data_IF_354632184475
#
_entry.id   IF_354632184475
#
_cell.length_a   1.000
_cell.length_b   1.000
_cell.length_c   1.000
_cell.angle_alpha   90.00
_cell.angle_beta   90.00
_cell.angle_gamma   90.00
#
_symmetry.space_group_name_H-M   'P 1'
#
loop_
_entity.id
_entity.type
_entity.pdbx_description
1 polymer ?
#
# COMPACT_ATOMS: atom_id res chain seq x y z
N UNK A 1 6.11 -4.43 11.92
CA UNK A 1 5.18 -4.39 12.05
C UNK A 1 4.57 -3.57 12.72
N UNK A 2 4.65 -3.06 14.05
CA UNK A 2 4.53 -2.13 14.88
C UNK A 2 4.44 -0.54 14.26
N UNK A 3 5.25 -0.28 13.80
CA UNK A 3 5.73 1.51 13.17
C UNK A 3 4.50 1.38 12.47
N UNK A 4 3.87 0.28 11.42
CA UNK A 4 3.19 0.39 10.04
C UNK A 4 1.69 0.16 11.30
N UNK A 5 1.44 -0.28 12.21
CA UNK A 5 0.07 -0.38 12.97
C UNK A 5 -0.03 1.54 13.46
N UNK A 6 0.86 1.81 14.36
CA UNK A 6 0.79 3.37 14.35
C UNK A 6 0.20 4.48 13.57
N UNK A 7 1.35 3.55 12.41
CA UNK A 7 0.63 5.24 11.33
C UNK A 7 -0.73 4.52 10.56
N UNK A 8 -1.11 3.36 10.85
CA UNK A 8 -2.69 3.25 10.52
C UNK A 8 -3.31 3.76 11.41
N UNK A 9 -3.33 3.18 12.95
CA UNK A 9 -4.19 3.86 13.63
C UNK A 9 -4.36 5.31 13.80
N UNK A 10 -2.46 6.13 13.35
CA UNK A 10 -2.81 7.73 13.59
C UNK A 10 -3.98 8.36 12.22
N UNK A 11 -3.88 7.22 11.14
CA UNK A 11 -4.59 7.31 9.92
C UNK A 11 -5.97 7.72 10.28
N UNK A 12 -6.38 6.17 10.75
CA UNK A 12 -7.99 6.05 11.16
C UNK A 12 -8.60 7.19 11.61
N UNK A 13 -7.54 7.35 13.36
CA UNK A 13 -8.27 8.74 14.86
C UNK A 13 -8.47 9.81 13.78
N UNK A 14 -7.88 10.46 12.91
CA UNK A 14 -7.68 11.50 12.19
C UNK A 14 -9.18 11.56 10.92
N UNK A 15 -9.66 10.73 10.39
CA UNK A 15 -11.02 10.28 9.84
C UNK A 15 -11.84 9.56 10.49
N UNK A 16 -11.88 9.52 11.74
CA UNK A 16 -12.96 8.49 12.40
C UNK A 16 -13.21 7.32 11.51
N UNK A 17 -12.29 6.60 10.99
CA UNK A 17 -12.38 4.93 10.53
C UNK A 17 -12.22 5.41 8.75
N UNK A 18 -12.21 6.51 8.37
CA UNK A 18 -12.46 6.61 6.88
C UNK A 18 -10.37 6.81 6.33
N UNK A 19 -10.76 6.58 4.89
CA UNK A 19 -9.43 6.62 4.20
C UNK A 19 -9.49 8.25 3.90
N UNK A 20 -7.54 9.00 4.65
CA UNK A 20 -7.91 10.58 3.92
C UNK A 20 -7.68 10.55 2.51
N UNK A 21 -8.39 11.45 2.09
CA UNK A 21 -7.72 12.10 0.88
C UNK A 21 -7.11 13.21 0.51
N UNK A 22 -5.61 13.76 0.01
CA UNK A 22 -5.59 14.69 0.18
C UNK A 22 -5.06 15.24 -1.81
N UNK A 23 -5.54 16.67 -1.89
CA UNK A 23 -5.47 17.20 -3.49
C UNK A 23 -3.46 16.99 -3.17
N UNK A 24 -2.81 16.72 -4.43
CA UNK A 24 -1.97 17.23 -4.51
C UNK A 24 -0.95 18.35 -3.88
N UNK A 25 -2.37 19.34 -5.16
CA UNK A 25 -1.71 20.75 -5.05
C UNK A 25 -1.76 21.12 -3.77
N UNK A 26 -3.04 20.65 -2.86
CA UNK A 26 -2.33 21.34 -1.86
C UNK A 26 -1.75 20.87 -0.33
N UNK A 27 -1.10 19.30 -0.61
CA UNK A 27 -0.12 19.32 -0.13
C UNK A 27 0.89 20.15 -0.46
N UNK A 28 1.10 20.29 -1.35
CA UNK A 28 2.38 21.06 -2.38
C UNK A 28 2.34 22.52 -1.59
N UNK A 29 1.59 22.73 -0.89
CA UNK A 29 1.19 24.25 -0.78
C UNK A 29 1.08 23.69 1.10
N UNK A 30 1.12 22.92 1.90
CA UNK A 30 1.70 22.39 3.20
C UNK A 30 -0.19 23.17 3.80
N UNK A 31 -1.19 22.71 3.33
CA UNK A 31 -2.29 22.79 3.66
C UNK A 31 -3.44 21.69 3.37
N UNK A 32 -4.72 21.10 4.10
CA UNK A 32 -5.34 20.17 4.41
C UNK A 32 -6.14 20.72 3.08
N UNK A 33 -6.36 19.59 2.62
CA UNK A 33 -7.55 19.72 1.44
C UNK A 33 -9.19 19.36 2.42
N UNK A 34 -10.02 20.38 1.74
CA UNK A 34 -11.52 20.39 2.76
C UNK A 34 -12.47 19.62 1.27
N UNK A 35 -13.57 19.88 2.03
CA UNK A 35 -15.01 19.64 0.86
C UNK A 35 -14.79 19.68 0.06
N UNK A 36 -15.21 21.83 0.48
CA UNK A 36 -15.07 22.24 -1.07
C UNK A 36 -13.88 22.54 -1.76
N UNK A 37 -13.15 22.45 -1.14
CA UNK A 37 -12.13 22.01 -2.28
C UNK A 37 -11.80 20.95 -3.08
N UNK A 38 -12.24 19.94 -2.51
CA UNK A 38 -12.18 18.29 -3.26
C UNK A 38 -13.44 18.36 -4.38
N UNK A 39 -14.99 19.15 -4.11
CA UNK A 39 -15.81 19.36 -4.75
C UNK A 39 -15.35 19.99 -6.08
N UNK A 40 -14.43 21.20 -5.73
CA UNK A 40 -14.23 22.01 -7.03
C UNK A 40 -12.73 21.17 -8.00
N UNK A 41 -11.95 19.90 -7.70
CA UNK A 41 -11.32 19.50 -8.32
C UNK A 41 -12.01 18.99 -9.66
N UNK A 42 -10.95 19.00 -10.70
CA UNK A 42 -11.61 18.49 -11.98
C UNK A 42 -11.59 16.44 -12.13
N UNK A 43 -10.71 16.26 -10.85
CA UNK A 43 -10.74 14.69 -10.60
C UNK A 43 -11.53 14.66 -9.58
N UNK A 44 -12.59 13.54 -9.73
CA UNK A 44 -13.39 13.00 -8.64
C UNK A 44 -12.93 11.82 -8.07
N UNK A 45 -13.03 11.81 -6.44
CA UNK A 45 -13.18 10.60 -5.73
C UNK A 45 -13.74 9.86 -6.17
N UNK A 46 -13.17 7.88 -6.29
CA UNK A 46 -13.35 6.76 -6.99
C UNK A 46 -14.40 6.31 -5.52
N UNK A 47 -13.39 6.20 -4.52
CA UNK A 47 -13.77 6.20 -3.29
C UNK A 47 -14.99 7.39 -2.33
N UNK A 48 -16.08 6.87 -2.81
CA UNK A 48 -16.99 7.73 -1.97
C UNK A 48 -17.11 8.46 -0.18
N UNK A 49 -16.44 7.13 0.61
CA UNK A 49 -15.98 7.57 1.76
C UNK A 49 -15.02 7.91 1.87
N UNK A 50 -14.08 8.38 1.24
CA UNK A 50 -13.08 9.44 1.23
C UNK A 50 -12.98 10.45 2.37
N UNK A 51 -12.44 10.59 2.97
CA UNK A 51 -12.65 12.18 3.79
C UNK A 51 -11.39 12.63 4.19
N UNK A 52 -11.52 14.21 3.34
CA UNK A 52 -10.55 15.39 2.86
C UNK A 52 -9.95 15.40 3.87
N UNK A 53 -8.29 15.43 4.23
CA UNK A 53 -7.12 15.41 5.17
C UNK A 53 -6.23 16.12 4.98
N UNK A 54 -5.04 16.28 5.70
CA UNK A 54 -3.69 16.34 5.53
C UNK A 54 -2.69 15.34 5.82
N UNK A 55 -2.14 14.39 4.98
CA UNK A 55 -1.47 13.16 5.18
C UNK A 55 -0.23 13.50 5.77
N UNK A 56 0.18 14.84 5.91
CA UNK A 56 1.31 15.44 6.74
C UNK A 56 1.31 15.47 8.35
N UNK A 57 -0.19 14.86 8.54
CA UNK A 57 -0.54 14.54 10.50
C UNK A 57 -0.28 12.98 10.41
N UNK A 58 -0.04 12.22 9.17
CA UNK A 58 0.32 11.03 9.35
C UNK A 58 1.46 10.32 9.08
N UNK A 59 2.06 10.67 7.80
CA UNK A 59 3.27 10.43 7.49
C UNK A 59 4.35 11.26 7.73
N UNK A 60 5.68 10.71 8.43
CA UNK A 60 6.65 11.50 8.44
C UNK A 60 7.15 12.48 6.97
N UNK A 61 7.79 13.43 7.44
CA UNK A 61 8.00 14.36 6.19
C UNK A 61 8.94 13.63 5.33
N UNK A 62 9.89 12.76 5.89
CA UNK A 62 10.67 12.15 4.99
C UNK A 62 9.58 10.94 3.67
N UNK A 63 8.75 10.83 4.08
CA UNK A 63 7.57 9.48 3.09
C UNK A 63 7.01 10.48 2.23
N UNK A 64 6.90 11.68 2.47
CA UNK A 64 5.96 12.57 1.61
C UNK A 64 7.05 13.14 0.15
N UNK A 65 7.43 13.72 1.35
CA UNK A 65 8.97 14.35 0.67
C UNK A 65 9.37 13.29 -0.97
N UNK A 66 9.78 11.63 -0.59
CA UNK A 66 9.67 11.00 -1.51
C UNK A 66 8.32 10.82 -2.81
N UNK A 67 7.91 10.71 -1.68
CA UNK A 67 6.27 10.27 -2.59
C UNK A 67 6.14 11.89 -3.80
N UNK A 68 6.12 12.42 -3.14
CA UNK A 68 6.11 14.47 -4.16
C UNK A 68 7.29 14.66 -5.22
N UNK A 69 8.86 13.47 -4.82
CA UNK A 69 9.67 14.14 -5.61
C UNK A 69 9.15 12.36 -6.87
N UNK A 70 8.98 11.35 -6.76
CA UNK A 70 8.70 10.86 -7.47
C UNK A 70 7.45 10.73 -8.44
N UNK A 71 6.15 11.30 -7.84
CA UNK A 71 5.63 11.68 -8.81
C UNK A 71 6.29 13.11 -9.79
N UNK A 72 6.58 13.79 -9.01
CA UNK A 72 7.61 14.86 -10.09
C UNK A 72 8.27 14.48 -10.88
N UNK A 73 9.06 12.92 -10.64
CA UNK A 73 10.00 12.24 -11.76
C UNK A 73 9.26 11.57 -12.53
N UNK A 74 8.02 10.75 -12.52
CA UNK A 74 7.04 10.21 -12.90
C UNK A 74 6.04 10.65 -14.03
N UNK A 75 6.04 12.32 -13.68
CA UNK A 75 5.40 13.00 -14.42
C UNK A 75 5.88 13.22 -16.28
N UNK A 76 7.63 12.99 -16.06
CA UNK A 76 7.75 13.43 -17.31
C UNK A 76 8.16 11.76 -18.06
N UNK A 77 7.14 10.87 -17.72
CA UNK A 77 6.90 9.17 -18.32
C UNK A 77 5.80 9.12 -18.95
N UNK A 78 4.61 10.07 -17.74
CA UNK A 78 3.06 10.18 -17.92
C UNK A 78 2.70 11.32 -17.35
N UNK A 79 2.52 12.36 -18.36
CA UNK A 79 2.41 13.49 -18.04
C UNK A 79 0.89 13.72 -17.71
N UNK A 80 0.98 14.12 -16.50
CA UNK A 80 -0.43 14.57 -15.69
C UNK A 80 -0.66 14.27 -14.06
N UNK A 81 0.52 13.24 -13.95
CA UNK A 81 0.61 12.20 -13.01
C UNK A 81 0.51 13.75 -11.88
N UNK A 82 1.52 14.47 -12.01
CA UNK A 82 2.10 15.21 -11.10
C UNK A 82 1.04 16.76 -11.06
N UNK A 83 0.50 16.29 -11.76
CA UNK A 83 -1.03 17.21 -11.37
C UNK A 83 -1.64 18.11 -10.00
N UNK A 84 -2.02 19.34 -10.00
CA UNK A 84 -2.42 20.20 -8.87
C UNK A 84 -3.86 19.25 -8.18
N UNK A 85 -4.20 18.55 -9.05
CA UNK A 85 -5.34 18.06 -9.00
C UNK A 85 -5.33 16.64 -9.00
N UNK A 86 -4.06 16.10 -8.79
CA UNK A 86 -3.79 14.65 -8.45
C UNK A 86 -4.45 14.18 -7.14
N UNK A 87 -5.48 13.30 -6.64
CA UNK A 87 -6.15 12.69 -5.43
C UNK A 87 -4.62 11.96 -4.90
N UNK A 88 -4.48 11.48 -4.03
CA UNK A 88 -3.42 10.96 -2.75
C UNK A 88 -4.72 10.59 -1.93
N UNK A 89 -4.64 8.75 -2.02
CA UNK A 89 -5.33 7.91 -0.86
C UNK A 89 -4.23 7.78 0.27
N UNK A 90 -4.64 7.76 1.62
CA UNK A 90 -3.56 7.20 2.13
C UNK A 90 -4.35 7.54 3.88
N UNK A 91 -3.58 6.05 4.85
CA UNK A 91 -2.14 5.77 4.28
C UNK A 91 -2.27 3.88 4.18
N UNK A 92 -2.03 3.60 2.88
CA UNK A 92 -1.71 2.04 2.75
C UNK A 92 -0.78 1.33 3.76
N UNK A 93 -1.25 0.68 4.57
CA UNK A 93 -0.22 -0.12 5.36
C UNK A 93 -0.10 -1.83 4.83
N UNK A 94 0.55 -1.94 4.45
CA UNK A 94 0.66 -3.78 4.41
C UNK A 94 1.66 -4.24 5.08
N UNK A 95 0.91 -5.19 6.36
CA UNK A 95 1.52 -5.87 7.00
C UNK A 95 2.40 -6.84 6.85
N UNK A 96 3.46 -7.25 5.98
CA UNK A 96 4.37 -8.06 5.07
C UNK A 96 4.48 -9.14 6.27
N UNK A 97 4.45 -10.58 6.24
CA UNK A 97 4.47 -11.25 7.57
C UNK A 97 6.26 -11.44 7.15
N UNK A 98 6.90 -12.30 8.63
CA UNK A 98 8.05 -12.54 8.45
C UNK A 98 8.37 -13.80 7.93
N UNK A 99 9.24 -13.48 6.44
CA UNK A 99 9.31 -14.76 5.91
C UNK A 99 9.92 -16.20 6.44
N UNK A 100 8.64 -17.02 5.74
CA UNK A 100 9.16 -18.19 6.82
C UNK A 100 10.34 -18.91 6.16
N UNK A 101 11.34 -19.49 6.92
CA UNK A 101 12.40 -20.03 6.45
C UNK A 101 11.73 -21.78 5.89
N UNK A 102 11.94 -21.57 4.54
CA UNK A 102 11.51 -23.20 4.03
C UNK A 102 12.68 -23.89 2.87
N UNK A 103 12.39 -25.20 2.76
CA UNK A 103 13.75 -25.90 1.86
C UNK A 103 13.33 -25.13 0.29
N UNK A 104 14.19 -26.11 -0.32
CA UNK A 104 13.77 -25.67 -1.84
C UNK A 104 12.27 -26.27 -2.07
N UNK A 105 11.94 -27.27 -1.39
CA UNK A 105 10.52 -27.70 -1.39
C UNK A 105 9.18 -26.81 -0.75
N UNK A 106 9.73 -25.72 -0.48
CA UNK A 106 8.41 -24.87 0.57
C UNK A 106 8.39 -25.88 1.87
N UNK A 107 8.80 -26.89 2.46
CA UNK A 107 8.95 -27.56 3.83
C UNK A 107 9.61 -26.16 4.71
N UNK A 108 8.74 -26.48 5.59
CA UNK A 108 9.37 -25.51 6.95
C UNK A 108 10.28 -26.62 7.59
N UNK A 109 11.12 -26.12 8.98
CA UNK A 109 12.14 -27.25 9.37
C UNK A 109 10.57 -28.30 9.87
N UNK A 110 9.58 -27.85 10.37
CA UNK A 110 8.54 -28.52 11.16
C UNK A 110 8.32 -30.12 9.69
N UNK A 111 8.48 -31.49 9.90
CA UNK A 111 8.15 -32.57 9.02
C UNK A 111 6.77 -32.30 8.52
N UNK A 112 6.25 -32.11 7.01
CA UNK A 112 5.09 -32.03 6.34
C UNK A 112 4.56 -31.36 6.49
N UNK A 113 5.16 -30.03 7.16
CA UNK A 113 4.64 -28.91 7.16
C UNK A 113 5.26 -27.64 5.91
N UNK A 114 4.30 -27.24 5.11
CA UNK A 114 4.87 -26.30 3.88
C UNK A 114 4.49 -24.77 3.75
N UNK A 115 4.94 -24.11 4.01
CA UNK A 115 4.33 -22.76 3.81
C UNK A 115 5.11 -22.04 2.41
N UNK A 116 3.72 -21.19 1.89
CA UNK A 116 3.52 -21.02 0.63
C UNK A 116 2.43 -20.03 0.27
N UNK A 117 2.93 -19.12 -0.59
CA UNK A 117 2.03 -17.93 -1.26
C UNK A 117 2.56 -16.65 -0.68
N UNK A 118 1.51 -15.77 -0.55
CA UNK A 118 2.00 -14.12 -0.15
C UNK A 118 1.99 -14.31 1.37
N UNK A 119 1.30 -15.38 1.71
CA UNK A 119 1.40 -15.17 3.70
C UNK A 119 2.93 -15.87 4.52
N UNK A 120 3.22 -16.50 3.70
CA UNK A 120 4.40 -16.95 4.05
C UNK A 120 5.89 -15.96 3.66
N UNK A 121 5.45 -14.78 3.01
CA UNK A 121 6.44 -14.28 2.56
C UNK A 121 7.53 -14.55 1.57
N UNK A 122 6.96 -15.65 0.74
CA UNK A 122 7.68 -16.52 -0.25
C UNK A 122 7.32 -15.11 -1.72
N UNK A 123 5.71 -15.15 -2.01
CA UNK A 123 5.74 -14.86 -3.58
C UNK A 123 5.30 -13.74 -3.36
N UNK A 124 5.15 -12.86 -4.16
CA UNK A 124 4.18 -11.33 -4.42
C UNK A 124 3.61 -11.25 -5.81
N UNK A 125 2.38 -11.79 -5.24
CA UNK A 125 1.13 -11.94 -6.08
C UNK A 125 0.50 -12.77 -6.53
N UNK A 126 -0.80 -12.67 -7.26
CA UNK A 126 -1.64 -13.99 -7.74
C UNK A 126 -1.05 -14.92 -8.12
N UNK A 127 -0.09 -14.82 -9.39
CA UNK A 127 0.49 -16.08 -10.12
C UNK A 127 1.60 -16.80 -9.07
N UNK A 128 2.50 -15.89 -8.92
CA UNK A 128 3.40 -16.83 -8.20
C UNK A 128 2.70 -17.45 -6.36
N UNK A 129 2.09 -17.21 -6.10
CA UNK A 129 1.61 -17.63 -5.10
C UNK A 129 0.62 -18.73 -5.22
N UNK A 130 -0.08 -18.68 -6.62
CA UNK A 130 -1.08 -20.04 -6.95
C UNK A 130 0.16 -21.37 -7.38
N UNK A 131 1.50 -20.33 -8.08
CA UNK A 131 2.48 -21.70 -8.50
C UNK A 131 2.76 -22.66 -7.26
N UNK A 132 3.56 -21.84 -6.08
CA UNK A 132 3.93 -22.34 -4.89
C UNK A 132 3.30 -23.26 -4.92
N UNK A 133 1.83 -23.02 -4.84
CA UNK A 133 0.91 -24.60 -4.41
C UNK A 133 0.32 -25.20 -5.03
N UNK A 134 0.50 -25.07 -6.62
CA UNK A 134 0.93 -26.63 -7.75
C UNK A 134 2.24 -26.87 -6.93
N UNK A 135 3.59 -26.13 -6.98
CA UNK A 135 4.55 -27.22 -7.08
C UNK A 135 4.51 -27.85 -5.64
N UNK A 136 4.05 -27.40 -4.50
CA UNK A 136 4.00 -28.12 -3.31
C UNK A 136 3.08 -29.32 -3.48
N UNK A 137 2.19 -29.29 -4.36
CA UNK A 137 1.22 -30.33 -4.25
C UNK A 137 1.43 -31.21 -5.17
N UNK A 138 2.51 -30.95 -5.97
CA UNK A 138 3.17 -32.31 -6.92
C UNK A 138 4.43 -32.73 -5.86
N UNK A 139 4.80 -31.88 -5.02
CA UNK A 139 5.82 -32.82 -4.51
C UNK A 139 5.27 -33.87 -3.19
N UNK A 140 4.32 -33.51 -2.95
CA UNK A 140 3.93 -34.44 -1.76
C UNK A 140 3.05 -35.24 -2.72
N UNK A 141 2.77 -35.18 -4.17
CA UNK A 141 1.92 -36.31 -4.42
C UNK A 141 3.12 -37.52 -5.55
N UNK A 142 4.50 -36.99 -5.50
CA UNK A 142 5.81 -37.93 -5.76
C UNK A 142 5.31 -37.50 -7.39
N UNK A 143 5.35 -36.52 -7.67
CA UNK A 143 4.89 -36.28 -9.01
C UNK A 143 6.60 -35.00 -9.69
N UNK A 144 7.08 -34.91 -8.85
CA UNK A 144 8.19 -34.09 -8.71
C UNK A 144 9.26 -34.99 -8.21
#
# INVERSE_FOLDING_TARGET
IEYGRYIAQLGNMLTGGGIMVQRLGDLLLGRRTDENRLKRSTTRPTLKSAVPGDLSFVLPHRHLTSIVESLKAFDRLAPGLYSKNTLLYGVEVKFYSSKVAVSSNFETAVKNMYAIGDGAGITRGLMQASVTGVAVARNIAGKT
#
